data_IF_097816473648
#
_entry.id   IF_097816473648
#
_cell.length_a   1.000
_cell.length_b   1.000
_cell.length_c   1.000
_cell.angle_alpha   90.00
_cell.angle_beta   90.00
_cell.angle_gamma   90.00
#
_symmetry.space_group_name_H-M   'P 1'
#
loop_
_entity.id
_entity.type
_entity.pdbx_description
1 polymer ?
#
# COMPACT_ATOMS: atom_id res chain seq x y z
N UNK A 1 20.00 -6.90 29.19
CA UNK A 1 19.80 -5.67 29.57
C UNK A 1 18.41 -5.64 29.01
N UNK A 2 17.30 -5.74 29.61
CA UNK A 2 15.81 -6.03 28.98
C UNK A 2 15.25 -6.18 28.31
N UNK A 3 14.74 -7.38 27.27
CA UNK A 3 13.60 -7.73 26.24
C UNK A 3 12.45 -8.34 26.93
N UNK A 4 11.97 -7.44 27.40
CA UNK A 4 10.57 -7.87 27.70
C UNK A 4 9.74 -7.87 26.67
N UNK A 5 9.37 -9.24 26.06
CA UNK A 5 8.60 -9.56 24.99
C UNK A 5 6.94 -9.91 25.38
N UNK A 6 6.50 -8.39 25.42
CA UNK A 6 5.76 -7.97 25.89
C UNK A 6 4.19 -9.18 25.26
N UNK A 7 3.07 -9.20 26.25
CA UNK A 7 1.94 -10.32 25.69
C UNK A 7 1.29 -10.04 24.54
N UNK A 8 1.33 -10.61 23.77
CA UNK A 8 0.43 -10.36 22.57
C UNK A 8 -1.23 -10.21 21.89
N UNK A 9 -1.27 -8.99 22.31
CA UNK A 9 -2.50 -7.93 22.57
C UNK A 9 -2.06 -7.39 21.57
N UNK A 10 -2.73 -7.56 19.90
CA UNK A 10 -2.72 -7.33 18.62
C UNK A 10 -3.80 -5.65 19.13
N UNK A 11 -2.79 -4.90 19.43
CA UNK A 11 -3.46 -3.77 19.45
C UNK A 11 -2.92 -2.45 18.61
N UNK A 12 -4.23 -2.07 17.89
CA UNK A 12 -4.08 -0.94 16.72
C UNK A 12 -3.16 0.09 17.31
N UNK A 13 -1.86 0.41 16.54
CA UNK A 13 -1.26 1.32 16.55
C UNK A 13 -1.65 2.88 16.30
N UNK A 14 -1.34 3.78 16.76
CA UNK A 14 -1.59 5.51 16.37
C UNK A 14 -1.44 5.45 14.64
N UNK A 15 -1.81 6.58 13.77
CA UNK A 15 -1.62 6.65 12.89
C UNK A 15 -0.27 7.83 12.67
N UNK A 16 0.90 7.18 11.45
CA UNK A 16 1.87 8.16 11.36
C UNK A 16 1.65 9.72 10.57
N UNK A 17 2.63 10.46 10.28
CA UNK A 17 2.27 11.51 9.22
C UNK A 17 1.77 11.02 7.66
N UNK A 18 2.24 10.20 7.20
CA UNK A 18 2.18 9.43 6.26
C UNK A 18 0.83 9.38 5.91
N UNK A 19 0.00 8.79 6.92
CA UNK A 19 -1.45 8.15 6.93
C UNK A 19 -2.42 9.79 7.09
N UNK A 20 -2.10 10.71 7.45
CA UNK A 20 -2.73 11.79 7.27
C UNK A 20 -3.42 12.03 6.13
N UNK A 21 -4.68 12.39 5.67
CA UNK A 21 -5.85 12.26 5.18
C UNK A 21 -6.24 11.23 4.14
N UNK A 22 -6.11 10.15 4.71
CA UNK A 22 -6.35 8.84 4.33
C UNK A 22 -7.85 8.82 4.87
N UNK A 23 -8.74 8.44 4.10
CA UNK A 23 -10.25 8.26 4.39
C UNK A 23 -10.97 7.14 5.51
N UNK A 24 -9.36 6.30 5.42
CA UNK A 24 -9.50 4.79 6.67
C UNK A 24 -9.17 4.92 7.86
N UNK A 25 -8.60 6.14 8.05
CA UNK A 25 -8.37 7.15 9.46
C UNK A 25 -9.62 7.26 10.55
N UNK A 26 -9.51 6.18 11.65
CA UNK A 26 -10.69 6.52 12.22
C UNK A 26 -10.38 7.23 14.00
N UNK A 27 -11.19 7.96 14.76
CA UNK A 27 -10.55 8.43 15.55
C UNK A 27 -11.83 8.01 16.68
N UNK A 28 -11.13 7.26 17.71
CA UNK A 28 -11.06 6.28 18.69
C UNK A 28 -10.46 6.25 20.00
N UNK A 29 -11.31 6.73 21.04
CA UNK A 29 -10.71 7.28 22.02
C UNK A 29 -9.21 8.68 22.33
N UNK A 30 -9.62 9.56 21.65
CA UNK A 30 -9.07 10.68 21.41
C UNK A 30 -7.54 9.87 20.50
N UNK A 31 -7.82 9.34 19.90
CA UNK A 31 -6.51 8.56 19.24
C UNK A 31 -6.77 8.26 17.62
N UNK A 32 -6.15 8.91 16.88
CA UNK A 32 -6.59 8.95 15.41
C UNK A 32 -5.67 7.74 15.09
N UNK A 33 -6.38 5.90 14.56
CA UNK A 33 -6.02 4.71 14.32
C UNK A 33 -5.88 3.88 12.34
N UNK A 34 -5.55 3.74 12.02
CA UNK A 34 -5.56 3.00 10.72
C UNK A 34 -6.97 1.78 11.14
N UNK A 35 -8.09 1.80 10.46
CA UNK A 35 -9.10 0.80 10.16
C UNK A 35 -8.22 -0.46 9.17
N UNK A 36 -7.38 -0.62 8.89
CA UNK A 36 -6.72 -1.74 8.06
C UNK A 36 -5.66 -2.05 8.70
N UNK A 37 -5.05 -1.63 8.92
CA UNK A 37 -3.59 -2.14 9.43
C UNK A 37 -3.21 -1.96 11.02
N UNK A 38 -2.97 -2.61 11.40
CA UNK A 38 -2.30 -2.32 12.96
C UNK A 38 -1.01 -1.83 13.13
N UNK A 39 -0.19 -1.56 12.60
CA UNK A 39 0.72 -1.25 12.29
C UNK A 39 1.29 -0.14 11.49
N UNK A 40 1.01 0.84 11.48
CA UNK A 40 0.68 2.57 9.96
C UNK A 40 2.08 2.28 9.47
N UNK A 41 3.32 2.74 10.56
CA UNK A 41 4.04 3.07 10.48
C UNK A 41 5.42 1.93 9.81
N UNK A 42 5.26 0.29 10.36
CA UNK A 42 6.07 -1.30 9.47
C UNK A 42 5.15 -0.64 7.82
N UNK A 43 3.80 -0.57 7.72
CA UNK A 43 3.09 -0.55 6.05
C UNK A 43 4.08 0.67 5.37
N UNK A 44 3.99 1.85 5.90
CA UNK A 44 4.69 2.98 5.20
C UNK A 44 6.53 2.65 5.16
N UNK A 45 6.72 1.95 6.25
CA UNK A 45 8.68 1.35 5.91
C UNK A 45 8.61 0.70 5.00
N UNK A 46 7.79 -0.36 4.86
CA UNK A 46 8.08 -1.17 3.40
C UNK A 46 7.34 -0.52 2.03
N UNK A 47 6.94 0.42 1.85
CA UNK A 47 6.38 1.63 0.66
C UNK A 47 5.40 2.19 1.29
N UNK A 48 4.37 2.41 -0.01
CA UNK A 48 3.68 3.14 -0.32
C UNK A 48 2.33 2.15 0.41
N UNK A 49 1.39 2.57 0.96
CA UNK A 49 0.16 2.31 1.24
C UNK A 49 -0.58 1.57 0.56
N UNK A 50 -1.13 0.56 0.16
CA UNK A 50 -1.77 -0.01 -1.15
C UNK A 50 -3.72 0.96 -0.81
N UNK A 51 -3.79 1.48 0.09
CA UNK A 51 -4.75 1.75 0.55
C UNK A 51 -5.06 2.99 0.99
N UNK A 52 -3.91 3.97 1.07
CA UNK A 52 -3.87 5.25 0.49
C UNK A 52 -4.35 6.63 -0.27
N UNK A 53 -5.64 6.62 0.02
CA UNK A 53 -6.69 7.29 -1.04
C UNK A 53 -6.22 8.74 -1.23
N UNK A 54 -4.83 8.96 -0.24
CA UNK A 54 -4.35 10.70 -0.58
C UNK A 54 -2.79 10.59 -1.63
N UNK A 55 -2.40 9.24 -1.91
CA UNK A 55 -1.26 9.11 -2.10
C UNK A 55 -1.32 7.86 -3.12
N UNK A 56 -1.14 8.15 -4.54
CA UNK A 56 -0.91 7.48 -5.36
C UNK A 56 0.49 6.83 -5.95
N UNK A 57 0.90 5.80 -6.07
CA UNK A 57 2.06 5.55 -6.82
C UNK A 57 2.09 5.86 -8.07
N UNK A 58 3.66 6.78 -8.35
CA UNK A 58 3.82 7.64 -9.61
C UNK A 58 3.93 5.90 -10.34
N UNK A 59 2.68 5.34 -11.07
CA UNK A 59 3.19 4.11 -12.23
C UNK A 59 3.90 4.64 -13.29
N UNK A 60 5.02 4.85 -13.54
CA UNK A 60 5.84 4.92 -14.48
C UNK A 60 5.61 4.03 -15.81
N UNK A 61 4.22 4.17 -16.35
CA UNK A 61 4.00 3.62 -17.49
C UNK A 61 5.26 3.47 -18.38
N UNK A 62 6.19 3.01 -18.27
CA UNK A 62 6.79 2.77 -19.66
C UNK A 62 5.95 2.81 -20.89
N UNK A 63 5.82 3.65 -21.72
CA UNK A 63 5.42 3.56 -23.17
C UNK A 63 5.89 2.22 -23.54
N UNK A 64 5.81 1.07 -23.48
CA UNK A 64 5.92 -0.23 -24.27
C UNK A 64 5.65 0.14 -25.60
N UNK A 65 6.48 0.90 -26.35
CA UNK A 65 6.09 0.83 -27.57
C UNK A 65 6.14 0.03 -28.38
N UNK A 66 4.81 -1.23 -28.21
CA UNK A 66 4.55 -2.59 -28.69
C UNK A 66 4.59 -2.24 -30.36
N UNK A 67 6.08 -2.94 -30.87
CA UNK A 67 5.92 -2.75 -32.76
C UNK A 67 4.52 -3.69 -33.21
N UNK A 68 4.36 -2.77 -34.18
CA UNK A 68 3.26 -3.02 -34.77
C UNK A 68 3.34 -4.75 -35.52
N UNK A 69 4.47 -5.16 -35.72
CA UNK A 69 5.06 -6.33 -36.08
C UNK A 69 4.77 -7.63 -34.78
N UNK A 70 5.38 -7.40 -33.53
CA UNK A 70 5.36 -7.96 -32.65
C UNK A 70 3.75 -7.81 -31.97
N UNK A 71 2.99 -7.14 -32.27
CA UNK A 71 1.34 -7.01 -32.15
C UNK A 71 1.00 -8.10 -33.15
N UNK A 72 0.84 -8.36 -34.33
CA UNK A 72 0.20 -8.92 -35.48
C UNK A 72 1.02 -10.31 -35.41
N UNK A 73 2.38 -10.57 -34.86
CA UNK A 73 2.68 -12.11 -34.59
C UNK A 73 2.06 -12.51 -33.47
N UNK A 74 1.41 -12.19 -32.44
CA UNK A 74 0.96 -12.36 -30.97
C UNK A 74 -0.36 -12.63 -31.70
N UNK A 75 -1.07 -11.94 -32.42
CA UNK A 75 -2.69 -11.95 -33.22
C UNK A 75 -2.37 -13.72 -34.19
N UNK A 76 -1.80 -13.38 -34.35
CA UNK A 76 -1.67 -14.51 -35.50
C UNK A 76 -1.48 -15.87 -34.87
N UNK A 77 -0.35 -16.32 -33.45
CA UNK A 77 -0.29 -17.38 -33.26
C UNK A 77 -1.49 -18.21 -31.69
N UNK A 78 -2.25 -16.74 -31.42
CA UNK A 78 -3.54 -17.11 -30.60
C UNK A 78 -5.20 -17.69 -31.70
N UNK A 79 -4.46 -17.75 -32.94
CA UNK A 79 -5.88 -18.32 -33.90
C UNK A 79 -5.89 -19.39 -35.04
N UNK A 80 -4.16 -19.82 -33.91
CA UNK A 80 -4.26 -21.61 -34.35
C UNK A 80 -4.18 -22.31 -33.35
#
# INVERSE_FOLDING_TARGET
MNAVVDEQKAVFQPIVEQCEGCDRVIEEDGAKRCQTYLNPAAKWRNGICNFATHRKPEIKVAKVKVNPLKASKRASKRKR
#
